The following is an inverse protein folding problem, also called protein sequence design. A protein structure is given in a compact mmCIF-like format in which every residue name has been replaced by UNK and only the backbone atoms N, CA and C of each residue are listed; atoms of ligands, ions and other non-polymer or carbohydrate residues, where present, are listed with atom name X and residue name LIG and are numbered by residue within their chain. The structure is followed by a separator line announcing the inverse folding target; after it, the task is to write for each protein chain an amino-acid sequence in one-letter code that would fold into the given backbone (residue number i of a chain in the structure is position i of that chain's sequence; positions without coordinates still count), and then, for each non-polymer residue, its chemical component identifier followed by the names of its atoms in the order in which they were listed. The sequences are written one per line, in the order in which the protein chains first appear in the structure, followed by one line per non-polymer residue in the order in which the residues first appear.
data_IF_152612696358
#
_entry.id   IF_152612696358
#
_cell.length_a   1.000
_cell.length_b   1.000
_cell.length_c   1.000
_cell.angle_alpha   90.00
_cell.angle_beta   90.00
_cell.angle_gamma   90.00
#
_symmetry.space_group_name_H-M   'P 1'
#
loop_
_entity.id
_entity.type
_entity.pdbx_description
1 polymer ?
#
# COMPACT_ATOMS: atom_id res chain seq x y z
N UNK A 1 -3.23 -3.37 15.62
CA UNK A 1 -2.56 -2.80 14.50
C UNK A 1 -2.52 -1.38 14.51
N UNK A 2 -4.25 -1.37 14.20
CA UNK A 2 -4.94 0.06 13.65
C UNK A 2 -4.24 1.17 14.29
N UNK A 3 -4.65 1.49 15.70
CA UNK A 3 -4.09 2.32 16.56
C UNK A 3 -2.64 2.55 16.43
N UNK A 4 -1.73 1.92 16.75
CA UNK A 4 -0.41 1.63 15.88
C UNK A 4 0.26 2.39 14.65
N UNK A 5 -0.71 2.28 13.67
CA UNK A 5 -0.34 2.53 12.24
C UNK A 5 -0.54 3.66 12.11
N UNK A 6 -1.67 4.54 13.05
CA UNK A 6 -2.03 5.83 13.09
C UNK A 6 -1.22 6.76 13.60
N UNK A 7 -0.84 5.94 14.56
CA UNK A 7 0.23 6.61 15.32
C UNK A 7 1.75 6.70 13.96
N UNK A 8 1.94 5.53 13.12
CA UNK A 8 3.13 5.80 12.76
C UNK A 8 3.13 6.58 11.66
N UNK A 9 1.62 7.39 11.18
CA UNK A 9 1.26 7.65 10.03
C UNK A 9 1.11 9.54 10.99
N UNK A 10 0.96 9.18 11.69
CA UNK A 10 1.48 11.13 12.43
C UNK A 10 2.45 10.93 12.63
N UNK A 11 3.65 10.24 13.12
CA UNK A 11 4.31 10.57 13.78
C UNK A 11 5.32 10.61 12.12
N UNK A 12 5.15 9.97 10.95
CA UNK A 12 5.86 10.11 9.89
C UNK A 12 5.41 11.79 9.07
N UNK A 13 4.34 12.09 8.79
CA UNK A 13 3.91 13.00 8.80
C UNK A 13 4.60 14.31 9.30
N UNK A 14 4.45 14.41 10.37
CA UNK A 14 5.32 15.22 11.76
C UNK A 14 6.64 15.44 11.07
N UNK A 15 7.24 14.02 10.85
CA UNK A 15 8.78 14.22 10.51
C UNK A 15 8.46 14.75 8.90
N UNK A 16 8.05 14.11 8.02
CA UNK A 16 8.15 14.77 7.08
C UNK A 16 8.21 16.16 6.31
N UNK A 17 7.17 16.93 7.64
CA UNK A 17 6.62 18.21 7.30
C UNK A 17 8.00 18.69 7.94
N UNK A 18 9.44 17.96 8.39
CA UNK A 18 10.71 18.88 9.00
C UNK A 18 11.47 18.54 8.15
N UNK A 19 11.49 18.09 6.87
CA UNK A 19 12.32 17.44 5.59
C UNK A 19 11.89 18.41 4.29
N UNK A 20 13.11 18.62 3.67
CA UNK A 20 12.74 18.85 2.11
C UNK A 20 11.11 18.34 1.56
N UNK A 21 10.59 18.96 0.66
CA UNK A 21 8.80 18.85 0.47
C UNK A 21 8.99 16.98 -0.11
N UNK A 22 9.89 17.18 -1.27
CA UNK A 22 9.98 15.65 -2.00
C UNK A 22 10.29 14.88 -1.01
N UNK A 23 11.61 14.77 0.03
CA UNK A 23 11.75 14.03 0.84
C UNK A 23 11.11 13.25 2.11
N UNK A 24 10.46 14.81 2.50
CA UNK A 24 9.12 14.63 3.16
C UNK A 24 8.15 13.30 2.51
N UNK A 25 7.66 13.84 1.65
CA UNK A 25 6.15 12.75 0.81
C UNK A 25 6.81 11.43 1.02
N UNK A 26 8.41 11.28 0.26
CA UNK A 26 8.85 9.83 -0.08
C UNK A 26 8.58 9.40 0.95
N UNK A 27 9.56 9.84 2.53
CA UNK A 27 9.21 9.65 3.46
C UNK A 27 7.98 8.79 4.25
N UNK A 28 7.07 9.58 4.26
CA UNK A 28 5.84 9.50 4.54
C UNK A 28 5.02 8.13 3.40
N UNK A 29 5.07 8.35 2.29
CA UNK A 29 4.97 7.34 1.49
C UNK A 29 5.02 5.91 1.96
N UNK A 30 6.28 5.68 2.05
CA UNK A 30 7.30 4.22 2.49
C UNK A 30 6.89 3.96 3.85
N UNK A 31 6.83 5.10 4.94
CA UNK A 31 6.51 4.21 6.12
C UNK A 31 4.43 3.94 6.56
N UNK A 32 3.65 4.74 5.60
CA UNK A 32 2.40 4.14 5.11
C UNK A 32 2.29 2.59 4.59
N UNK A 33 3.49 2.10 3.52
CA UNK A 33 3.65 1.06 2.94
C UNK A 33 4.32 -0.10 4.34
N UNK A 34 5.26 0.60 5.52
CA UNK A 34 5.49 0.18 6.31
C UNK A 34 5.12 -1.39 6.90
N UNK A 35 3.72 -0.84 7.26
CA UNK A 35 2.94 -2.22 8.12
C UNK A 35 2.84 -3.13 6.72
N UNK A 36 2.25 -2.86 5.58
CA UNK A 36 2.26 -4.15 4.30
C UNK A 36 3.02 -4.98 4.02
N UNK A 37 4.44 -4.67 4.58
CA UNK A 37 5.76 -4.74 3.98
C UNK A 37 6.11 -5.65 5.71
N UNK A 38 5.69 -4.87 6.58
CA UNK A 38 5.90 -6.13 7.96
C UNK A 38 5.20 -7.30 7.54
N UNK A 39 3.73 -7.02 7.56
CA UNK A 39 2.89 -8.29 7.99
C UNK A 39 3.37 -9.28 6.52
N UNK A 40 3.51 -8.99 5.53
CA UNK A 40 3.91 -10.15 4.43
C UNK A 40 5.39 -10.61 4.68
N UNK A 41 6.16 -9.89 5.26
CA UNK A 41 7.37 -10.04 6.24
C UNK A 41 7.10 -11.34 7.15
N UNK A 42 6.32 -10.88 8.05
CA UNK A 42 6.11 -12.20 8.82
C UNK A 42 5.30 -13.28 8.40
N UNK A 43 4.35 -13.36 7.54
CA UNK A 43 3.53 -14.17 6.47
C UNK A 43 4.21 -14.84 6.12
N UNK A 44 5.66 -14.42 5.04
CA UNK A 44 6.83 -15.17 5.03
C UNK A 44 7.46 -15.84 5.69
N UNK A 45 7.53 -15.24 6.89
CA UNK A 45 8.60 -15.87 7.81
C UNK A 45 7.97 -16.87 8.40
N UNK A 46 6.92 -17.23 8.74
CA UNK A 46 5.91 -17.93 9.46
C UNK A 46 5.47 -18.93 8.49
N UNK A 47 5.74 -19.26 7.24
CA UNK A 47 5.21 -19.92 6.22
C UNK A 47 5.96 -21.66 6.33
N UNK A 48 5.74 -22.62 7.65
CA UNK A 48 6.68 -23.86 7.11
C UNK A 48 6.32 -24.27 6.33
N UNK A 49 5.26 -24.74 5.97
CA UNK A 49 4.67 -25.83 5.12
C UNK A 49 3.83 -25.22 3.55
N UNK A 50 4.59 -23.53 3.46
CA UNK A 50 3.99 -23.67 1.42
C UNK A 50 2.18 -23.28 2.03
N UNK A 51 1.81 -23.41 2.87
CA UNK A 51 0.21 -22.86 3.14
C UNK A 51 -0.61 -21.69 3.63
N UNK A 52 0.56 -20.94 3.06
CA UNK A 52 -0.02 -19.33 3.70
C UNK A 52 0.91 -18.87 2.00
N UNK A 53 0.77 -18.87 1.29
CA UNK A 53 1.25 -18.45 0.10
C UNK A 53 0.19 -18.08 -1.03
N UNK A 54 -1.16 -18.96 -1.15
CA UNK A 54 -2.25 -18.72 -1.22
C UNK A 54 -2.93 -17.03 -0.88
N UNK A 55 -2.90 -17.34 0.64
CA UNK A 55 -3.26 -15.87 1.29
C UNK A 55 -2.53 -14.81 0.91
N UNK A 56 -0.87 -15.10 0.87
CA UNK A 56 -0.01 -13.68 0.66
C UNK A 56 -0.65 -13.51 -1.00
N UNK A 57 -1.12 -14.15 -1.47
CA UNK A 57 -1.48 -13.87 -3.04
C UNK A 57 -2.50 -12.79 -2.47
N UNK A 58 -3.77 -13.49 -2.22
CA UNK A 58 -5.19 -13.33 -2.03
C UNK A 58 -4.61 -11.63 -1.34
N UNK A 59 -4.08 -11.68 -0.11
CA UNK A 59 -3.81 -10.40 0.76
C UNK A 59 -3.35 -8.94 -0.67
N UNK A 60 -2.01 -9.24 -1.24
CA UNK A 60 -1.55 -8.62 -2.40
C UNK A 60 -2.43 -7.97 -3.20
N UNK A 61 -3.09 -9.14 -3.64
CA UNK A 61 -4.63 -8.60 -4.46
C UNK A 61 -5.54 -7.51 -3.71
N UNK A 62 -5.95 -8.66 -2.48
CA UNK A 62 -6.84 -7.58 -1.80
C UNK A 62 -6.57 -6.25 -0.99
N UNK A 63 -5.37 -6.03 -1.29
CA UNK A 63 -4.50 -4.57 -0.73
C UNK A 63 -4.84 -3.59 -1.44
N UNK A 64 -4.59 -3.98 -3.08
CA UNK A 64 -4.76 -3.40 -4.03
C UNK A 64 -7.14 -3.03 -4.21
N UNK A 65 -7.05 -4.11 -4.32
CA UNK A 65 -8.84 -3.88 -4.28
C UNK A 65 -9.58 -2.91 -3.35
N UNK A 66 -8.73 -3.24 -2.32
CA UNK A 66 -9.30 -2.44 -0.84
C UNK A 66 -8.95 -0.79 -0.81
N UNK A 67 -7.77 -0.60 -1.41
CA UNK A 67 -7.41 1.08 -2.05
C UNK A 67 -8.76 1.40 -3.23
N UNK A 68 -8.77 0.82 -4.03
CA UNK A 68 -9.42 0.87 -4.97
C UNK A 68 -10.71 1.00 -5.16
N UNK A 69 -11.72 0.18 -4.33
CA UNK A 69 -12.97 0.30 -4.42
C UNK A 69 -13.72 0.56 -2.63
N UNK A 70 -13.25 -0.18 -1.86
CA UNK A 70 -12.99 -0.08 -0.35
C UNK A 70 -12.51 2.14 -0.04
N UNK A 71 -11.96 1.84 -0.03
CA UNK A 71 -11.29 3.25 0.29
C UNK A 71 -11.97 4.11 -0.50
N UNK A 72 -11.54 4.39 -1.90
CA UNK A 72 -12.08 5.41 -2.96
C UNK A 72 -13.63 4.97 -2.94
N UNK A 73 -14.35 4.28 -2.24
CA UNK A 73 -15.72 4.00 -2.27
C UNK A 73 -16.29 5.17 -0.64
N UNK A 74 -15.74 4.78 0.29
CA UNK A 74 -15.88 5.75 1.62
C UNK A 74 -15.65 6.68 1.63
N UNK A 75 -14.35 7.04 1.18
CA UNK A 75 -14.05 8.70 0.85
C UNK A 75 -15.20 9.49 0.18
N UNK A 76 -16.10 8.88 -1.31
CA UNK A 76 -16.87 9.39 -1.85
C UNK A 76 -18.28 9.19 -0.88
N UNK A 77 -18.52 8.28 -0.52
CA UNK A 77 -19.66 8.08 0.48
C UNK A 77 -19.71 9.42 1.73
N UNK A 78 -18.92 9.41 2.24
CA UNK A 78 -18.40 10.63 3.53
C UNK A 78 -18.22 11.64 3.58
N UNK A 79 -17.50 11.84 2.20
CA UNK A 79 -16.96 13.03 1.67
C UNK A 79 -17.82 13.39 1.06
N UNK A 80 -18.53 13.19 0.36
CA UNK A 80 -19.88 13.20 -0.63
C UNK A 80 -21.39 13.54 0.27
N UNK A 81 -21.23 12.87 1.59
CA UNK A 81 -22.08 13.68 2.56
C UNK A 81 -22.33 14.54 2.85
N UNK A 82 -23.44 15.58 2.49
CA UNK A 82 -23.64 16.80 2.55
C UNK A 82 -23.40 17.87 1.08
N UNK A 83 -22.48 17.33 0.71
CA UNK A 83 -21.72 17.94 -0.99
C UNK A 83 -22.40 17.34 -2.18
N UNK A 84 -22.87 18.73 -2.81
CA UNK A 84 -23.44 18.13 -4.31
C UNK A 84 -21.98 17.81 -5.47
N UNK A 85 -21.16 18.41 -4.94
CA UNK A 85 -19.94 17.65 -6.21
C UNK A 85 -18.72 17.59 -5.78
N UNK A 86 -18.24 17.18 -5.45
CA UNK A 86 -16.47 16.89 -5.17
C UNK A 86 -15.87 17.08 -6.80
N UNK A 87 -14.42 18.17 -6.69
CA UNK A 87 -13.54 18.39 -7.98
C UNK A 87 -12.42 17.79 -7.20
N UNK A 88 -11.85 16.93 -8.47
CA UNK A 88 -10.87 16.13 -8.27
C UNK A 88 -9.57 16.74 -9.15
N UNK A 89 -8.69 16.79 -8.97
CA UNK A 89 -7.89 17.06 -10.55
C UNK A 89 -7.34 16.22 -11.25
N UNK A 90 -8.03 16.20 -12.78
CA UNK A 90 -7.66 15.49 -14.00
C UNK A 90 -6.94 14.93 -13.93
N UNK A 91 -5.37 15.42 -13.89
CA UNK A 91 -4.21 14.92 -14.48
C UNK A 91 -3.38 13.78 -12.98
N UNK A 92 -3.89 14.23 -11.69
CA UNK A 92 -3.33 13.34 -10.63
C UNK A 92 -4.78 12.17 -10.83
N UNK A 93 -5.80 12.33 -11.39
CA UNK A 93 -6.89 10.99 -11.26
C UNK A 93 -6.42 9.91 -12.64
N UNK A 94 -6.29 11.13 -13.58
CA UNK A 94 -5.69 10.19 -14.80
C UNK A 94 -4.14 9.72 -14.83
N UNK A 95 -3.25 10.32 -14.22
CA UNK A 95 -1.68 9.79 -13.69
C UNK A 95 -1.84 8.55 -12.88
N UNK A 96 -2.49 8.34 -11.90
CA UNK A 96 -2.74 7.98 -11.00
C UNK A 96 -3.40 6.50 -11.39
N UNK A 97 -4.89 6.47 -12.19
CA UNK A 97 -5.42 5.63 -12.19
C UNK A 97 -4.22 4.15 -13.37
N UNK A 98 -3.65 5.22 -14.26
CA UNK A 98 -2.84 4.87 -15.71
C UNK A 98 -1.69 4.00 -14.50
N UNK A 99 -1.10 4.40 -13.90
CA UNK A 99 -0.09 4.23 -12.86
C UNK A 99 -0.74 2.57 -12.19
N UNK A 100 -1.88 2.28 -11.54
CA UNK A 100 -2.50 1.20 -11.03
C UNK A 100 -2.65 0.37 -11.65
N UNK A 101 -3.39 0.87 -13.17
CA UNK A 101 -3.45 0.07 -14.76
C UNK A 101 -2.50 -0.73 -14.61
N UNK A 102 -1.46 -0.21 -14.77
CA UNK A 102 -0.46 -0.54 -15.52
C UNK A 102 0.25 -1.62 -14.43
N UNK A 103 0.23 -1.48 -13.68
CA UNK A 103 1.04 -2.18 -12.13
C UNK A 103 0.35 -3.71 -11.69
N UNK A 104 -1.55 -3.39 -11.84
CA UNK A 104 -2.36 -4.54 -11.61
C UNK A 104 -2.65 -5.19 -12.35
N UNK A 105 -2.28 -4.82 -14.10
CA UNK A 105 -2.82 -5.64 -15.38
C UNK A 105 -1.43 -6.16 -16.00
N UNK A 106 -0.30 -5.18 -15.59
CA UNK A 106 1.01 -6.07 -15.48
C UNK A 106 1.77 -7.34 -14.73
N UNK A 107 1.44 -7.26 -13.76
CA UNK A 107 1.59 -8.66 -12.98
C UNK A 107 0.94 -10.01 -13.09
N UNK A 108 -0.08 -10.02 -13.33
CA UNK A 108 -0.80 -11.45 -13.63
C UNK A 108 -0.61 -11.81 -15.18
N UNK A 109 -0.52 -10.66 -16.10
CA UNK A 109 -0.42 -11.61 -17.73
C UNK A 109 0.50 -12.30 -17.79
N UNK A 110 1.73 -12.15 -16.75
CA UNK A 110 3.18 -13.13 -17.20
C UNK A 110 2.80 -13.98 -16.17
N UNK A 111 1.32 -14.10 -15.93
CA UNK A 111 1.13 -15.78 -14.85
C UNK A 111 0.22 -16.62 -16.11
N UNK A 112 -0.50 -15.92 -16.99
CA UNK A 112 -1.73 -16.57 -17.46
C UNK A 112 -0.92 -16.79 -18.78
N UNK A 113 -0.10 -16.14 -19.07
CA UNK A 113 0.83 -16.55 -20.57
C UNK A 113 1.92 -17.33 -20.36
N UNK A 114 1.94 -18.13 -19.33
CA UNK A 114 3.04 -18.75 -18.66
C UNK A 114 2.27 -19.78 -18.40
N UNK A 115 0.89 -20.29 -18.19
CA UNK A 115 0.10 -21.21 -18.16
C UNK A 115 -0.54 -22.11 -19.54
N UNK A 116 -0.77 -20.73 -20.22
CA UNK A 116 -1.64 -21.05 -21.95
C UNK A 116 -0.42 -21.61 -22.61
N UNK A 117 1.36 -21.43 -22.33
CA UNK A 117 2.07 -22.24 -22.85
C UNK A 117 2.19 -23.64 -23.03
N UNK A 118 1.58 -24.47 -21.21
CA UNK A 118 1.20 -25.20 -21.22
C UNK A 118 0.88 -26.22 -22.28
N UNK A 119 0.27 -26.19 -22.83
CA UNK A 119 -0.70 -26.68 -24.01
C UNK A 119 0.26 -27.28 -25.61
N UNK A 120 1.22 -26.45 -25.57
CA UNK A 120 1.99 -26.14 -26.52
C UNK A 120 2.93 -27.68 -26.15
N UNK A 121 3.19 -28.78 -26.80
CA UNK A 121 4.20 -30.04 -26.12
C UNK A 121 5.81 -29.42 -26.27
N UNK A 122 6.30 -28.79 -25.44
CA UNK A 122 7.68 -29.04 -25.72
C UNK A 122 8.53 -30.33 -24.85
N UNK A 123 9.65 -30.57 -25.55
CA UNK A 123 10.55 -31.57 -24.96
C UNK A 123 10.93 -31.19 -23.64
N UNK A 124 10.80 -32.52 -22.74
CA UNK A 124 10.78 -32.22 -21.26
C UNK A 124 12.43 -32.38 -20.92
N UNK A 125 12.43 -31.46 -20.35
CA UNK A 125 13.99 -30.69 -19.55
C UNK A 125 14.36 -29.43 -19.92
N UNK A 126 13.78 -28.53 -20.43
CA UNK A 126 13.83 -27.05 -20.59
C UNK A 126 12.91 -26.13 -20.34
N UNK A 127 11.88 -26.63 -19.40
CA UNK A 127 10.54 -25.59 -19.14
C UNK A 127 10.94 -25.27 -17.78
N UNK A 128 11.24 -25.71 -17.06
CA UNK A 128 11.87 -24.96 -15.81
C UNK A 128 12.55 -24.06 -15.96
N UNK A 129 13.59 -23.62 -16.66
CA UNK A 129 14.48 -22.34 -16.46
C UNK A 129 13.75 -21.20 -17.64
N UNK A 130 13.04 -21.22 -18.39
CA UNK A 130 12.80 -20.21 -19.38
C UNK A 130 11.17 -19.67 -18.56
N UNK A 131 10.48 -20.45 -18.11
CA UNK A 131 9.50 -20.08 -17.27
C UNK A 131 9.76 -19.16 -15.58
N UNK A 132 10.89 -19.41 -15.41
CA UNK A 132 11.64 -18.63 -14.14
C UNK A 132 11.98 -17.54 -14.48
N UNK A 133 13.00 -17.56 -15.95
CA UNK A 133 13.54 -16.22 -16.51
C UNK A 133 12.90 -15.62 -16.96
N UNK A 134 11.93 -15.87 -17.68
CA UNK A 134 10.86 -14.85 -17.96
C UNK A 134 9.79 -14.11 -17.09
N UNK A 135 9.51 -14.44 -15.89
CA UNK A 135 8.92 -13.99 -14.43
C UNK A 135 9.69 -13.36 -13.87
N UNK A 136 11.20 -13.54 -13.80
CA UNK A 136 11.79 -12.74 -12.85
C UNK A 136 12.51 -11.59 -13.65
N UNK A 137 12.43 -11.47 -15.41
CA UNK A 137 12.71 -10.48 -16.14
C UNK A 137 11.31 -9.65 -15.85
N UNK A 138 10.28 -9.84 -15.91
CA UNK A 138 8.94 -8.66 -15.98
C UNK A 138 9.17 -8.19 -14.56
N UNK A 139 9.38 -8.46 -13.72
CA UNK A 139 9.67 -7.96 -11.91
C UNK A 139 10.52 -6.97 -12.14
N UNK A 140 11.94 -7.88 -12.38
CA UNK A 140 13.06 -6.42 -12.70
C UNK A 140 12.87 -5.09 -13.72
N UNK A 141 11.96 -5.47 -14.81
CA UNK A 141 11.63 -4.29 -15.84
C UNK A 141 10.82 -3.38 -15.18
N UNK A 142 9.66 -3.74 -13.99
CA UNK A 142 8.92 -3.13 -13.39
C UNK A 142 9.09 -2.37 -12.57
N UNK A 143 9.97 -3.10 -11.88
CA UNK A 143 11.12 -2.35 -10.23
C UNK A 143 11.59 -1.20 -11.34
N UNK A 144 12.44 -1.81 -12.12
CA UNK A 144 13.00 -0.76 -12.95
C UNK A 144 12.55 0.35 -13.30
N UNK A 145 11.66 0.45 -14.22
CA UNK A 145 10.83 0.94 -14.74
C UNK A 145 9.71 2.37 -13.49
N UNK A 146 9.52 1.27 -12.27
CA UNK A 146 9.20 2.61 -11.29
C UNK A 146 10.18 3.27 -10.72
N UNK A 147 11.02 2.35 -10.34
CA UNK A 147 12.19 3.35 -9.87
C UNK A 147 13.04 4.45 -10.51
N UNK A 148 12.88 4.05 -12.04
CA UNK A 148 13.37 5.57 -12.77
C UNK A 148 11.94 6.51 -12.90
N UNK A 149 10.81 6.35 -12.99
CA UNK A 149 9.74 7.03 -12.45
C UNK A 149 9.74 7.97 -11.07
N UNK A 150 10.13 7.22 -10.05
CA UNK A 150 10.37 7.93 -8.74
C UNK A 150 11.92 8.94 -9.26
N UNK A 151 12.43 8.39 -9.69
CA UNK A 151 14.18 9.13 -9.43
C UNK A 151 13.28 10.56 -10.49
N UNK A 152 12.90 10.01 -11.80
CA UNK A 152 12.15 11.58 -12.28
C UNK A 152 11.18 12.77 -11.88
N UNK A 153 10.31 11.67 -11.03
CA UNK A 153 9.67 12.90 -10.10
C UNK A 153 10.43 13.61 -8.70
N UNK A 154 11.39 12.74 -8.05
CA UNK A 154 11.93 13.37 -7.26
C UNK A 154 13.32 14.64 -8.09
N UNK A 155 13.58 14.40 -9.42
CA UNK A 155 14.34 15.16 -9.71
C UNK A 155 13.94 16.64 -10.40
N UNK A 156 12.52 16.18 -10.70
CA UNK A 156 12.20 17.78 -11.83
C UNK A 156 11.38 18.16 -10.53
N UNK A 157 12.14 19.26 -10.02
CA UNK A 157 11.51 20.22 -8.75
C UNK A 157 9.79 20.82 -9.15
N UNK A 158 9.66 20.40 -10.24
CA UNK A 158 8.26 21.11 -10.84
C UNK A 158 7.06 19.70 -11.54
N UNK A 159 7.27 18.88 -10.45
CA UNK A 159 6.22 17.82 -11.08
C UNK A 159 5.01 18.52 -10.66
N UNK A 160 3.77 18.48 -12.11
CA UNK A 160 2.60 18.64 -11.80
C UNK A 160 1.91 18.60 -10.67
N UNK A 161 2.27 17.15 -9.21
CA UNK A 161 1.96 15.99 -8.27
C UNK A 161 2.41 17.48 -7.42
N UNK A 162 3.57 18.03 -7.13
CA UNK A 162 3.67 19.06 -6.28
C UNK A 162 2.92 20.95 -6.29
N UNK A 163 2.74 21.36 -7.47
CA UNK A 163 1.80 21.86 -7.15
C UNK A 163 0.55 21.97 -6.94
N UNK A 164 -0.17 20.31 -7.32
CA UNK A 164 -1.56 19.70 -6.63
C UNK A 164 -1.57 19.98 -5.35
N UNK A 165 -0.05 18.99 -5.06
CA UNK A 165 -0.11 18.78 -3.04
C UNK A 165 -0.34 20.52 -2.73
N UNK A 166 0.10 21.12 -3.20
CA UNK A 166 0.54 22.93 -2.45
C UNK A 166 -0.86 23.29 -2.56
N UNK A 167 -1.74 22.99 -3.16
CA UNK A 167 -2.85 23.67 -3.46
C UNK A 167 -3.95 23.25 -3.30
N UNK A 168 -3.93 21.51 -2.43
CA UNK A 168 -4.66 21.23 -1.78
C UNK A 168 -4.32 20.68 -0.56
N UNK A 169 -3.24 21.56 -0.01
CA UNK A 169 -2.72 21.62 1.64
C UNK A 169 -3.09 23.20 1.92
N UNK A 170 -3.28 24.33 0.73
CA UNK A 170 -3.82 25.34 0.83
C UNK A 170 -5.55 25.56 0.61
N UNK A 171 -6.42 24.47 0.85
CA UNK A 171 -8.05 24.33 0.47
C UNK A 171 -8.19 24.02 1.67
N UNK A 172 -7.12 22.87 2.43
CA UNK A 172 -7.76 22.42 4.18
C UNK A 172 -8.08 23.64 4.79
N UNK A 173 -9.53 22.84 5.24
CA UNK A 173 -9.93 24.24 6.02
C UNK A 173 -9.99 23.99 7.22
N UNK A 174 -9.09 22.98 7.81
CA UNK A 174 -8.48 22.64 9.38
C UNK A 174 -7.30 23.30 9.14
N UNK A 175 -6.13 23.61 8.19
CA UNK A 175 -5.17 23.36 8.69
C UNK A 175 -4.57 24.81 9.50
N UNK A 176 -5.40 25.94 9.61
CA UNK A 176 -5.06 26.77 11.05
C UNK A 176 -4.97 26.05 12.39
N UNK A 177 -5.92 25.07 12.32
CA UNK A 177 -5.88 24.62 13.35
C UNK A 177 -4.88 23.49 13.66
N UNK A 178 -4.74 22.93 13.01
CA UNK A 178 -3.20 22.00 12.49
C UNK A 178 -2.27 22.42 12.68
N UNK A 179 -2.10 23.61 12.29
CA UNK A 179 -1.05 25.13 12.44
C UNK A 179 -0.70 25.02 14.10
N UNK A 180 -1.51 25.38 14.71
CA UNK A 180 -1.84 25.66 16.32
C UNK A 180 -1.40 24.06 16.84
N UNK A 181 -1.11 23.18 17.04
CA UNK A 181 -1.10 22.04 17.64
C UNK A 181 0.38 22.01 17.92
N UNK A 182 0.46 21.35 18.95
CA UNK A 182 1.64 20.81 19.10
C UNK A 182 2.80 19.96 18.64
N UNK A 183 3.73 20.61 17.68
CA UNK A 183 4.54 19.64 16.80
C UNK A 183 5.36 18.41 17.84
N UNK A 184 5.38 17.52 17.25
CA UNK A 184 6.67 16.72 17.92
C UNK A 184 8.29 17.18 17.41
N UNK A 185 8.91 17.39 18.55
CA UNK A 185 10.29 17.42 18.21
C UNK A 185 10.85 16.32 17.26
N UNK A 186 12.07 16.45 16.54
CA UNK A 186 13.03 15.73 15.87
C UNK A 186 13.11 14.18 16.42
N UNK A 187 13.24 14.39 17.99
CA UNK A 187 13.73 13.16 18.97
C UNK A 187 12.40 12.70 19.18
N UNK A 188 11.87 13.35 19.37
CA UNK A 188 9.96 12.55 19.39
C UNK A 188 9.53 11.99 18.35
N UNK A 189 9.66 12.71 16.73
CA UNK A 189 9.47 11.72 16.13
C UNK A 189 9.89 10.57 15.85
N UNK A 190 11.45 10.16 15.75
CA UNK A 190 12.27 9.49 15.51
C UNK A 190 11.38 8.03 17.02
N UNK A 191 11.76 9.12 17.92
CA UNK A 191 10.89 8.17 18.58
C UNK A 191 9.88 7.18 18.81
N UNK A 192 8.66 8.08 18.43
CA UNK A 192 7.38 7.57 18.20
C UNK A 192 7.20 6.27 16.60
N UNK A 193 7.98 6.84 15.97
CA UNK A 193 8.11 6.28 14.52
C UNK A 193 8.71 4.48 15.44
N UNK A 194 9.84 4.95 15.87
CA UNK A 194 10.24 3.39 16.30
C UNK A 194 9.36 2.53 17.08
N UNK A 195 8.45 3.54 18.03
CA UNK A 195 7.75 2.67 19.20
C UNK A 195 6.66 2.21 18.36
N UNK A 196 5.89 2.82 17.33
CA UNK A 196 4.92 2.33 16.79
C UNK A 196 5.73 1.17 15.30
N UNK A 197 6.44 1.28 15.02
CA UNK A 197 7.01 0.20 14.43
C UNK A 197 6.98 -1.30 15.06
N UNK A 198 7.61 -1.39 16.62
CA UNK A 198 7.70 -2.27 17.50
C UNK A 198 6.30 -2.58 17.49
N UNK A 199 5.34 -1.95 17.59
CA UNK A 199 4.08 -2.42 18.10
C UNK A 199 3.55 -2.94 17.14
N UNK A 200 3.65 -2.45 15.87
CA UNK A 200 3.20 -3.06 14.30
C UNK A 200 3.63 -4.41 13.98
N UNK A 201 5.29 -4.16 14.45
CA UNK A 201 5.61 -5.69 14.16
C UNK A 201 5.22 -7.20 15.28
N UNK A 202 5.01 -6.67 16.75
CA UNK A 202 4.82 -7.23 17.71
C UNK A 202 2.63 -7.89 17.39
N UNK A 203 2.30 -6.89 16.78
CA UNK A 203 1.06 -6.83 16.31
C UNK A 203 0.67 -8.06 15.33
N UNK A 204 1.76 -7.52 14.25
CA UNK A 204 1.37 -8.35 13.01
C UNK A 204 2.05 -10.10 13.65
N UNK A 205 3.12 -10.38 14.17
CA UNK A 205 3.32 -11.40 14.45
C UNK A 205 2.20 -12.41 15.52
N UNK A 206 1.36 -11.59 16.02
CA UNK A 206 0.62 -12.70 16.67
C UNK A 206 -0.97 -12.59 16.10
N UNK A 207 -1.23 -11.75 15.19
CA UNK A 207 -2.36 -11.29 13.98
C UNK A 207 -2.06 -13.07 12.76
N UNK A 208 -0.26 -13.12 12.30
CA UNK A 208 -0.22 -14.14 11.22
C UNK A 208 -0.35 -15.68 12.13
N UNK A 209 -0.20 -15.72 13.51
CA UNK A 209 -0.09 -16.62 14.46
C UNK A 209 -1.43 -17.43 14.48
N UNK A 210 -2.64 -16.22 14.45
CA UNK A 210 -4.48 -16.51 14.53
C UNK A 210 -4.60 -16.94 13.25
N UNK A 211 -3.90 -16.50 12.02
CA UNK A 211 -4.42 -17.14 10.71
C UNK A 211 -4.78 -18.53 11.02
N UNK A 212 -3.70 -19.33 10.60
CA UNK A 212 -4.41 -20.81 10.58
C UNK A 212 -4.95 -21.26 11.62
N UNK A 213 -5.13 -20.94 12.76
CA UNK A 213 -6.57 -21.40 13.63
C UNK A 213 -7.48 -21.09 13.12
N UNK A 214 -7.73 -19.56 12.61
CA UNK A 214 -9.41 -19.67 11.91
C UNK A 214 -9.36 -20.09 10.78
N UNK A 215 -8.40 -20.73 9.77
CA UNK A 215 -8.64 -21.11 8.57
C UNK A 215 -9.10 -22.30 8.76
N UNK A 216 -8.35 -23.21 10.27
CA UNK A 216 -8.81 -24.62 10.61
C UNK A 216 -9.46 -24.78 11.22
N UNK A 217 -9.97 -24.14 12.38
CA UNK A 217 -11.32 -23.84 13.03
C UNK A 217 -12.45 -23.60 12.92
N UNK A 218 -12.38 -22.40 11.96
CA UNK A 218 -13.58 -21.88 11.74
C UNK A 218 -13.49 -21.98 10.18
N UNK A 219 -13.31 -22.78 9.49
CA UNK A 219 -13.62 -23.07 8.26
C UNK A 219 -13.79 -22.21 7.31
N UNK A 220 -12.91 -20.48 7.85
CA UNK A 220 -12.20 -19.62 6.42
C UNK A 220 -11.90 -19.97 5.33
N UNK A 221 -12.05 -19.76 4.39
CA UNK A 221 -11.24 -20.10 2.86
C UNK A 221 -9.87 -19.34 2.98
N UNK A 222 -8.70 -19.71 2.82
CA UNK A 222 -7.86 -18.71 2.57
C UNK A 222 -7.61 -17.79 1.62
N UNK A 223 -8.43 -17.65 0.79
CA UNK A 223 -9.05 -16.65 -0.28
C UNK A 223 -9.32 -15.38 0.09
N UNK A 224 -10.53 -15.58 0.98
CA UNK A 224 -11.22 -14.47 1.83
C UNK A 224 -10.04 -14.47 3.30
N UNK A 225 -9.90 -14.79 3.31
CA UNK A 225 -8.79 -14.39 4.19
C UNK A 225 -7.57 -13.39 4.18
N UNK A 226 -7.09 -13.99 2.73
CA UNK A 226 -6.52 -12.89 2.42
C UNK A 226 -6.94 -12.00 1.22
N UNK A 227 -7.77 -12.12 0.73
CA UNK A 227 -8.42 -11.17 -0.39
C UNK A 227 -9.19 -9.89 0.79
N UNK A 228 -10.06 -10.48 1.89
CA UNK A 228 -10.55 -9.36 2.27
C UNK A 228 -9.70 -9.05 3.40
N UNK A 229 -9.82 -9.74 4.80
CA UNK A 229 -9.82 -9.60 6.07
C UNK A 229 -8.59 -9.02 6.24
N UNK A 230 -7.37 -9.67 5.46
CA UNK A 230 -5.86 -8.92 5.77
C UNK A 230 -5.58 -7.67 5.79
N UNK A 231 -6.40 -7.51 4.37
CA UNK A 231 -6.19 -5.88 3.70
C UNK A 231 -7.14 -4.79 5.07
N UNK A 232 -8.12 -5.87 5.39
CA UNK A 232 -8.99 -4.89 6.06
C UNK A 232 -8.29 -4.46 6.78
N UNK A 233 -7.61 -5.19 7.88
CA UNK A 233 -7.31 -4.79 9.02
C UNK A 233 -5.40 -4.12 8.88
N UNK A 234 -4.86 -4.27 7.77
CA UNK A 234 -3.90 -3.44 7.36
C UNK A 234 -3.66 -2.06 7.32
N UNK A 235 -4.87 -2.21 6.28
CA UNK A 235 -4.93 -0.55 5.53
C UNK A 235 -6.03 -0.13 6.24
N UNK A 236 -7.05 -0.50 7.13
CA UNK A 236 -7.57 0.37 8.21
C UNK A 236 -7.49 1.91 8.82
N UNK A 237 -5.94 2.04 8.88
CA UNK A 237 -5.41 3.09 9.75
C UNK A 237 -5.28 4.09 8.55
N UNK A 238 -4.58 3.72 7.26
CA UNK A 238 -4.91 5.10 6.31
C UNK A 238 -6.13 5.28 5.65
N UNK A 239 -7.19 4.30 5.43
CA UNK A 239 -8.51 4.72 5.70
C UNK A 239 -9.27 5.50 6.25
N UNK A 240 -9.06 5.50 7.20
CA UNK A 240 -9.27 6.02 8.28
C UNK A 240 -9.24 7.44 8.06
N UNK A 241 -8.11 7.54 7.93
CA UNK A 241 -7.33 9.05 7.26
C UNK A 241 -7.61 9.46 6.37
N UNK A 242 -7.82 8.76 5.43
CA UNK A 242 -8.57 9.20 3.84
C UNK A 242 -9.91 9.29 3.95
N UNK A 243 -10.63 8.93 4.94
CA UNK A 243 -12.15 9.49 5.28
C UNK A 243 -12.05 10.68 5.62
N UNK A 244 -11.31 10.55 6.64
CA UNK A 244 -11.11 12.04 7.67
C UNK A 244 -10.61 13.30 7.05
N UNK A 245 -9.77 12.98 5.90
CA UNK A 245 -9.38 14.12 4.74
C UNK A 245 -10.18 14.38 3.80
N UNK A 246 -11.19 14.16 3.89
CA UNK A 246 -12.34 13.72 2.28
C UNK A 246 -13.48 14.11 3.11
N UNK A 247 -13.57 13.95 4.34
CA UNK A 247 -14.88 14.87 5.16
C UNK A 247 -15.28 16.31 5.01
#
# INVERSE_FOLDING_TARGET
MVPSANLLGFAGGELAKKLPKVLGVLLETTLSSVVEIVLFMVLIHNDINGNLIPVIQAAILGSVLANLLLCLGLCFFFGGMGREHQSFHEAVSEVGTGLLLVAGFGSPVSVYLGDQQGHCRYPPGRFSDVSSQSQVSWHTTLLTSVLRYLVYNLHSHHSIFDEVLELDEHKDEDREEELKRAKLTLVECFVAISVSIACVCMSAVFLVQEIEHIVHERGVSDNFMGLILVPLVEKAAEHLTAIDEAW
#
